data_IF_680557745947
#
_entry.id   IF_680557745947
#
_cell.length_a   1.000
_cell.length_b   1.000
_cell.length_c   1.000
_cell.angle_alpha   90.00
_cell.angle_beta   90.00
_cell.angle_gamma   90.00
#
_symmetry.space_group_name_H-M   'P 1'
#
loop_
_entity.id
_entity.type
_entity.pdbx_description
1 polymer ?
#
# COMPACT_ATOMS: atom_id res chain seq x y z
N UNK A 1 13.40 23.43 1.80
CA UNK A 1 13.26 22.35 0.34
C UNK A 1 11.59 21.78 0.86
N UNK A 2 10.70 22.22 0.79
CA UNK A 2 9.38 21.38 1.02
C UNK A 2 9.25 19.89 0.19
N UNK A 3 9.12 18.99 0.82
CA UNK A 3 8.88 18.01 0.49
C UNK A 3 7.83 17.70 -0.30
N UNK A 4 7.85 17.78 -1.61
CA UNK A 4 6.66 17.99 -2.67
C UNK A 4 5.93 16.33 -2.14
N UNK A 5 4.98 16.72 -1.24
CA UNK A 5 3.77 15.72 -1.23
C UNK A 5 3.48 14.68 -0.78
N UNK A 6 3.97 14.34 0.89
CA UNK A 6 3.41 13.49 1.35
C UNK A 6 1.96 12.87 1.73
N UNK A 7 1.68 14.25 0.60
CA UNK A 7 -0.31 13.94 0.50
C UNK A 7 -0.72 13.05 0.19
N UNK A 8 -1.21 11.79 0.91
CA UNK A 8 -2.11 10.88 0.32
C UNK A 8 -3.15 11.13 -0.46
N UNK A 9 -3.01 10.55 -1.49
CA UNK A 9 -4.98 10.98 -1.68
C UNK A 9 -5.79 9.54 -1.22
N UNK A 10 -6.68 9.90 -1.93
CA UNK A 10 -8.06 9.61 -1.24
C UNK A 10 -9.29 9.40 -1.94
N UNK A 11 -8.66 7.43 -3.06
CA UNK A 11 -9.20 7.19 -4.00
C UNK A 11 -10.81 6.74 -3.77
N UNK A 12 -12.33 7.08 -3.99
CA UNK A 12 -13.59 6.73 -3.35
C UNK A 12 -13.46 4.97 -4.18
N UNK A 13 -13.84 4.24 -3.25
CA UNK A 13 -14.56 2.44 -3.58
C UNK A 13 -15.45 2.45 -2.85
N UNK A 14 -16.92 2.72 -3.75
CA UNK A 14 -17.86 1.95 -2.91
C UNK A 14 -18.68 3.14 -1.90
N UNK A 15 -18.68 3.02 -0.44
CA UNK A 15 -18.79 4.16 0.97
C UNK A 15 -17.55 4.17 1.34
N UNK A 16 -16.55 3.63 0.84
CA UNK A 16 -14.92 3.71 1.35
C UNK A 16 -14.11 4.25 0.00
N UNK A 17 -13.02 5.33 1.18
CA UNK A 17 -12.07 5.67 0.62
C UNK A 17 -11.01 5.21 0.64
N UNK A 18 -10.30 4.41 -0.62
CA UNK A 18 -8.52 4.24 -0.88
C UNK A 18 -7.65 5.13 0.05
N UNK A 19 -6.79 5.10 0.54
CA UNK A 19 -5.58 5.99 0.76
C UNK A 19 -4.72 5.34 -0.46
N UNK A 20 -4.38 6.10 -1.28
CA UNK A 20 -3.24 6.17 -2.39
C UNK A 20 -1.93 7.31 -1.80
N UNK A 21 -0.57 6.15 -1.86
CA UNK A 21 0.35 6.75 -1.95
C UNK A 21 0.73 7.37 -3.32
N UNK A 22 1.56 8.77 -4.05
CA UNK A 22 2.01 8.75 -5.12
C UNK A 22 2.86 7.93 -5.54
N UNK A 23 3.41 8.04 -6.62
CA UNK A 23 5.11 6.91 -7.32
C UNK A 23 5.60 8.03 -6.83
N UNK A 24 6.70 7.82 -6.59
CA UNK A 24 8.02 8.72 -6.26
C UNK A 24 9.35 8.57 -7.33
N UNK A 25 8.65 7.82 -8.14
CA UNK A 25 9.81 7.16 -8.92
C UNK A 25 9.27 8.11 -10.65
N UNK A 26 7.53 8.38 -10.77
CA UNK A 26 7.39 8.80 -11.41
C UNK A 26 6.44 10.06 -11.75
N UNK A 27 5.75 10.36 -10.22
CA UNK A 27 5.23 11.06 -9.81
C UNK A 27 4.20 11.27 -10.65
N UNK A 28 3.59 10.26 -11.92
CA UNK A 28 1.83 9.99 -12.06
C UNK A 28 1.30 9.09 -11.99
N UNK A 29 1.69 8.28 -10.98
CA UNK A 29 0.47 6.91 -10.76
C UNK A 29 0.86 7.01 -8.71
N UNK A 30 0.23 5.94 -8.86
CA UNK A 30 0.03 5.49 -7.32
C UNK A 30 0.67 3.71 -7.12
N UNK A 31 1.08 3.93 -5.93
CA UNK A 31 1.62 2.09 -5.47
C UNK A 31 0.30 1.71 -4.90
N UNK A 32 -0.11 0.53 -5.47
CA UNK A 32 -1.20 -0.58 -5.75
C UNK A 32 -0.77 -1.83 -5.11
N UNK A 33 -1.19 -3.03 -4.26
CA UNK A 33 -1.02 -4.01 -4.08
C UNK A 33 -1.67 -5.06 -4.54
N UNK A 34 -0.63 -6.56 -5.51
CA UNK A 34 -1.46 -7.20 -5.88
C UNK A 34 -2.16 -8.15 -5.12
N UNK A 35 -3.71 -8.55 -4.77
CA UNK A 35 -4.12 -9.50 -4.23
C UNK A 35 -3.49 -10.90 -3.84
N UNK A 36 -3.31 -11.32 -5.29
CA UNK A 36 -2.68 -12.69 -5.38
C UNK A 36 -1.13 -12.51 -5.43
N UNK A 37 -0.18 -11.30 -5.34
CA UNK A 37 0.99 -11.34 -5.48
C UNK A 37 1.62 -12.05 -4.29
N UNK A 38 3.25 -12.69 -5.21
CA UNK A 38 4.39 -13.44 -4.21
C UNK A 38 4.24 -12.22 -2.85
N UNK A 39 4.72 -12.52 -2.06
CA UNK A 39 4.95 -11.67 -0.68
C UNK A 39 6.09 -11.97 -0.85
N UNK A 40 7.63 -11.41 -0.31
CA UNK A 40 9.15 -11.21 0.31
C UNK A 40 8.77 -12.05 2.11
N UNK A 41 9.64 -13.56 1.64
CA UNK A 41 9.73 -14.18 2.73
C UNK A 41 10.11 -13.63 3.90
N UNK A 42 11.24 -12.82 3.61
CA UNK A 42 11.45 -12.07 4.90
C UNK A 42 10.34 -11.33 4.84
N UNK A 43 9.61 -11.03 6.34
CA UNK A 43 9.21 -9.98 7.02
C UNK A 43 7.52 -9.97 6.02
N UNK A 44 7.34 -10.68 5.46
CA UNK A 44 5.75 -11.20 4.81
C UNK A 44 5.01 -10.11 4.57
N UNK A 45 6.42 -9.11 3.42
CA UNK A 45 5.89 -7.91 3.27
C UNK A 45 5.26 -7.90 1.16
N UNK A 46 4.09 -7.81 1.11
CA UNK A 46 3.57 -7.46 -0.19
C UNK A 46 4.31 -6.68 -1.09
N UNK A 47 4.09 -6.82 -2.17
CA UNK A 47 4.97 -5.84 -3.13
C UNK A 47 3.67 -5.07 -4.16
N UNK A 48 3.82 -3.81 -4.12
CA UNK A 48 3.24 -2.80 -4.37
C UNK A 48 3.80 -2.06 -5.61
N UNK A 49 2.48 -2.24 -6.67
CA UNK A 49 3.00 -1.64 -8.06
C UNK A 49 2.77 -0.31 -8.43
N UNK A 50 3.25 0.49 -9.29
CA UNK A 50 2.99 2.20 -9.68
C UNK A 50 2.09 1.40 -10.66
N UNK A 51 0.70 2.03 -10.40
CA UNK A 51 -0.14 2.32 -11.60
C UNK A 51 0.03 2.63 -13.27
N UNK A 52 1.32 3.47 -13.44
CA UNK A 52 1.84 4.11 -14.73
C UNK A 52 2.88 3.56 -14.85
N UNK A 53 3.84 3.35 -14.05
CA UNK A 53 5.47 2.96 -14.50
C UNK A 53 5.66 1.61 -14.20
N UNK A 54 4.86 0.80 -13.24
CA UNK A 54 5.26 -0.41 -12.83
C UNK A 54 6.17 -0.37 -11.86
N UNK A 55 6.82 0.46 -11.26
CA UNK A 55 8.03 0.66 -10.53
C UNK A 55 7.68 0.11 -9.32
N UNK A 56 8.02 -1.03 -8.69
CA UNK A 56 7.81 -1.84 -7.18
C UNK A 56 7.90 -0.88 -6.38
N UNK A 57 7.28 -1.44 -4.89
CA UNK A 57 7.60 -0.57 -3.48
C UNK A 57 7.45 -1.69 -2.61
N UNK A 58 7.88 -1.28 -1.50
CA UNK A 58 7.53 -2.28 -0.47
C UNK A 58 7.29 -1.22 1.04
N UNK A 59 6.29 -1.20 1.64
CA UNK A 59 6.11 -0.38 2.47
C UNK A 59 6.20 -1.19 4.18
N UNK A 60 6.79 0.20 5.06
CA UNK A 60 7.26 -0.32 6.07
C UNK A 60 5.89 -0.51 7.15
N UNK A 61 4.36 0.08 6.99
CA UNK A 61 3.72 0.52 7.23
C UNK A 61 2.46 -0.86 6.48
N UNK A 62 1.45 -1.23 6.96
CA UNK A 62 0.33 -1.81 6.39
C UNK A 62 -0.73 -0.85 5.24
N UNK A 63 -0.87 -1.50 4.22
CA UNK A 63 -1.22 -0.80 2.85
C UNK A 63 -1.58 -1.81 1.80
N UNK A 64 -2.67 -1.84 1.42
CA UNK A 64 -3.04 -0.54 1.47
C UNK A 64 -4.35 -0.43 2.54
N UNK A 65 -4.54 1.03 2.86
CA UNK A 65 -5.57 1.31 4.28
C UNK A 65 -6.79 2.08 3.61
N UNK A 66 -8.13 2.18 3.99
CA UNK A 66 -8.69 2.77 3.85
C UNK A 66 -9.53 3.38 4.68
N UNK A 67 -10.66 4.27 4.60
CA UNK A 67 -10.80 5.54 5.52
C UNK A 67 -12.55 5.21 5.07
N UNK A 68 -13.06 5.54 6.34
CA UNK A 68 -14.55 5.14 6.48
C UNK A 68 -14.84 5.90 7.81
N UNK A 69 -15.86 6.96 7.24
CA UNK A 69 -16.20 7.74 8.51
C UNK A 69 -14.94 8.65 8.92
N UNK A 70 -14.00 9.14 8.70
CA UNK A 70 -13.18 9.94 8.99
C UNK A 70 -12.43 9.03 9.93
N UNK A 71 -11.91 7.66 9.90
CA UNK A 71 -11.35 6.59 10.36
C UNK A 71 -10.66 6.07 9.10
N UNK A 72 -9.61 5.72 9.70
CA UNK A 72 -8.32 5.07 9.02
C UNK A 72 -8.26 3.18 9.08
N UNK A 73 -8.43 2.36 8.32
CA UNK A 73 -8.44 0.98 8.71
C UNK A 73 -7.81 0.44 7.74
N UNK A 74 -7.00 -0.96 8.41
CA UNK A 74 -6.02 -1.33 7.17
C UNK A 74 -7.10 -2.67 6.82
N UNK A 75 -6.50 -3.14 5.66
CA UNK A 75 -6.73 -4.61 5.22
C UNK A 75 -6.25 -5.56 5.78
N UNK A 76 -7.02 -6.27 6.41
CA UNK A 76 -6.31 -7.68 7.38
C UNK A 76 -5.41 -8.54 6.45
N UNK A 77 -5.47 -8.93 5.36
CA UNK A 77 -4.63 -9.29 4.66
C UNK A 77 -3.15 -8.90 4.34
N UNK A 78 -3.31 -7.48 4.94
CA UNK A 78 -2.06 -6.50 4.79
C UNK A 78 -1.01 -6.80 6.46
N UNK A 79 -2.17 -7.15 7.04
CA UNK A 79 -1.84 -7.15 8.49
C UNK A 79 -1.38 -9.19 9.32
N UNK A 80 -1.75 -9.88 8.44
CA UNK A 80 -1.93 -11.03 8.80
C UNK A 80 -0.22 -11.61 9.37
N UNK A 81 -0.37 -12.05 10.17
CA UNK A 81 0.99 -12.67 10.64
C UNK A 81 1.11 -14.02 10.49
N UNK A 82 2.41 -14.20 9.49
CA UNK A 82 2.37 -15.91 9.53
C UNK A 82 3.59 -15.92 10.85
N UNK A 83 2.90 -17.15 11.07
CA UNK A 83 4.08 -17.91 12.05
C UNK A 83 5.41 -18.27 11.21
N UNK A 84 6.70 -17.69 12.07
CA UNK A 84 7.65 -18.23 10.93
C UNK A 84 8.27 -19.27 11.74
N UNK A 85 7.94 -20.62 11.30
CA UNK A 85 8.67 -21.67 11.75
C UNK A 85 9.99 -21.65 11.75
N UNK A 86 11.16 -21.28 12.69
CA UNK A 86 11.86 -21.19 12.94
C UNK A 86 13.25 -22.66 12.51
N UNK A 87 13.14 -23.38 11.92
CA UNK A 87 13.80 -24.59 11.04
C UNK A 87 15.35 -24.44 11.86
#
# INVERSE_FOLDING_TARGET
>A
MSRQSDKRHYFPIGDVERVEYPCQKCNQGFYRYTPNGSRIEQHNQMHHNCTHCNAVTFFTIPYPALKYKNRIFVDWETIKGQPIEKS
#
